data_IF_667408059686
#
_entry.id   IF_667408059686
#
_cell.length_a   1.000
_cell.length_b   1.000
_cell.length_c   1.000
_cell.angle_alpha   90.00
_cell.angle_beta   90.00
_cell.angle_gamma   90.00
#
_symmetry.space_group_name_H-M   'P 1'
#
loop_
_entity.id
_entity.type
_entity.pdbx_description
1 polymer ?
#
# COMPACT_ATOMS: atom_id res chain seq x y z
N UNK A 1 33.82 25.66 -58.10
CA UNK A 1 33.75 25.69 -56.82
C UNK A 1 33.02 24.17 -57.04
N UNK A 2 33.47 22.99 -56.67
CA UNK A 2 33.12 21.63 -56.54
C UNK A 2 31.72 21.04 -55.76
N UNK A 3 30.50 21.35 -56.57
CA UNK A 3 29.52 20.77 -55.35
C UNK A 3 28.77 19.30 -55.63
N UNK A 4 29.74 19.06 -54.02
CA UNK A 4 29.72 17.41 -53.67
C UNK A 4 27.96 17.45 -53.73
N UNK A 5 27.65 16.54 -55.10
CA UNK A 5 26.32 16.01 -55.31
C UNK A 5 25.92 14.45 -54.65
N UNK A 6 25.59 15.25 -53.04
CA UNK A 6 24.99 13.73 -52.27
C UNK A 6 24.55 12.96 -52.80
N UNK A 7 24.98 11.59 -53.29
CA UNK A 7 23.97 10.50 -53.59
C UNK A 7 22.81 10.11 -52.88
N UNK A 8 21.44 10.27 -53.08
CA UNK A 8 20.42 10.39 -52.64
C UNK A 8 20.22 8.71 -51.79
N UNK A 9 20.71 7.50 -52.34
CA UNK A 9 20.40 6.78 -51.47
C UNK A 9 21.61 6.70 -50.47
N UNK A 10 22.72 7.04 -50.53
CA UNK A 10 23.48 7.15 -49.50
C UNK A 10 23.18 8.11 -48.32
N UNK A 11 22.12 9.01 -48.81
CA UNK A 11 21.33 9.85 -47.51
C UNK A 11 20.55 9.12 -46.89
N UNK A 12 20.17 8.58 -47.47
CA UNK A 12 18.31 7.49 -47.18
C UNK A 12 19.33 6.42 -46.39
N UNK A 13 20.20 5.98 -46.38
CA UNK A 13 20.94 4.88 -45.86
C UNK A 13 21.54 5.24 -44.35
N UNK A 14 22.06 6.57 -44.32
CA UNK A 14 22.54 7.38 -43.07
C UNK A 14 21.68 7.42 -42.43
N UNK A 15 19.95 8.01 -42.72
CA UNK A 15 19.31 8.41 -42.45
C UNK A 15 18.25 7.30 -41.47
N UNK A 16 18.28 6.39 -42.27
CA UNK A 16 18.33 4.66 -41.79
C UNK A 16 18.74 4.50 -40.55
N UNK A 17 19.58 4.17 -40.33
CA UNK A 17 20.57 4.00 -39.44
C UNK A 17 20.55 4.42 -38.42
N UNK A 18 20.60 5.99 -38.91
CA UNK A 18 20.27 7.04 -37.34
C UNK A 18 19.33 6.64 -36.70
N UNK A 19 17.80 6.34 -37.65
CA UNK A 19 16.85 6.03 -37.15
C UNK A 19 16.79 4.17 -36.51
N UNK A 20 17.37 3.87 -36.57
CA UNK A 20 17.67 2.19 -36.09
C UNK A 20 18.21 2.38 -34.75
N UNK A 21 19.43 3.29 -34.29
CA UNK A 21 20.39 3.62 -33.68
C UNK A 21 19.29 4.14 -32.46
N UNK A 22 18.84 5.21 -32.54
CA UNK A 22 17.83 5.83 -31.84
C UNK A 22 16.54 4.92 -31.28
N UNK A 23 15.98 3.96 -31.91
CA UNK A 23 15.31 3.08 -31.30
C UNK A 23 15.71 1.89 -30.76
N UNK A 24 16.97 1.61 -31.09
CA UNK A 24 17.90 0.57 -30.19
C UNK A 24 18.11 1.45 -28.76
N UNK A 25 18.61 2.26 -28.91
CA UNK A 25 18.16 3.29 -27.15
C UNK A 25 16.97 3.16 -26.70
N UNK A 26 16.19 3.69 -27.49
CA UNK A 26 14.85 4.03 -26.85
C UNK A 26 14.49 2.84 -25.95
N UNK A 27 14.42 1.29 -26.63
CA UNK A 27 14.53 -0.08 -26.56
C UNK A 27 15.40 -0.44 -25.20
N UNK A 28 16.39 -0.09 -25.00
CA UNK A 28 17.71 -0.74 -24.22
C UNK A 28 17.07 0.30 -22.74
N UNK A 29 16.36 1.85 -22.62
CA UNK A 29 15.97 2.40 -21.53
C UNK A 29 14.59 2.09 -21.48
N UNK A 30 13.59 1.40 -22.18
CA UNK A 30 12.08 0.73 -21.78
C UNK A 30 13.08 -0.63 -21.34
N UNK A 31 13.45 -1.13 -21.33
CA UNK A 31 14.10 -2.97 -20.98
C UNK A 31 14.23 -2.38 -19.39
N UNK A 32 15.63 -1.14 -19.33
CA UNK A 32 16.31 -0.62 -18.07
C UNK A 32 15.08 -0.63 -17.12
N UNK A 33 14.10 0.44 -17.81
CA UNK A 33 12.75 0.74 -16.63
C UNK A 33 12.31 -0.35 -16.24
N UNK A 34 11.44 -1.30 -17.08
CA UNK A 34 11.20 -2.99 -17.02
C UNK A 34 11.86 -3.45 -16.07
N UNK A 35 13.07 -3.81 -15.96
CA UNK A 35 13.94 -4.23 -15.33
C UNK A 35 14.13 -4.28 -13.80
N UNK A 36 14.39 -2.41 -13.88
CA UNK A 36 13.99 -1.99 -12.60
C UNK A 36 12.73 -2.07 -11.76
N UNK A 37 11.64 -1.62 -12.34
CA UNK A 37 10.03 -2.39 -11.96
C UNK A 37 9.92 -3.63 -11.86
N UNK A 38 10.31 -4.79 -12.43
CA UNK A 38 10.18 -6.35 -11.98
C UNK A 38 11.34 -5.89 -10.53
N UNK A 39 12.65 -6.08 -10.83
CA UNK A 39 13.38 -6.20 -9.26
C UNK A 39 13.05 -4.91 -8.48
N UNK A 40 12.19 -3.88 -8.38
CA UNK A 40 11.71 -3.17 -7.23
C UNK A 40 10.60 -3.25 -6.77
N UNK A 41 9.58 -4.18 -7.92
CA UNK A 41 7.96 -3.50 -7.58
C UNK A 41 7.65 -5.06 -5.91
N UNK A 42 8.44 -6.01 -6.03
CA UNK A 42 8.52 -7.34 -5.17
C UNK A 42 9.13 -6.60 -3.93
N UNK A 43 9.77 -4.96 -3.77
CA UNK A 43 10.39 -4.89 -2.46
C UNK A 43 8.92 -3.84 -1.47
N UNK A 44 7.89 -3.63 -2.26
CA UNK A 44 6.93 -3.01 -1.49
C UNK A 44 5.67 -3.46 -1.37
N UNK A 45 5.61 -4.61 -1.30
CA UNK A 45 4.39 -5.70 -0.87
C UNK A 45 3.74 -5.05 0.60
N UNK A 46 2.73 -5.09 0.44
CA UNK A 46 1.83 -4.94 2.00
C UNK A 46 1.61 -6.28 2.46
N UNK A 47 2.31 -6.09 3.98
CA UNK A 47 1.79 -7.30 5.07
C UNK A 47 0.49 -7.00 5.30
N UNK A 48 -0.32 -7.91 5.07
CA UNK A 48 -1.50 -7.59 5.80
C UNK A 48 -2.28 -8.87 6.20
N UNK A 49 -2.76 -8.24 7.57
CA UNK A 49 -3.34 -9.07 9.02
C UNK A 49 -4.59 -9.70 8.61
N UNK A 50 -5.56 -10.27 8.52
CA UNK A 50 -6.45 -10.59 8.24
C UNK A 50 -7.71 -10.37 9.71
N UNK A 51 -8.42 -10.04 9.50
CA UNK A 51 -9.66 -9.79 11.02
C UNK A 51 -10.47 -10.52 10.86
N UNK A 52 -11.14 -11.72 12.01
CA UNK A 52 -12.48 -12.24 11.46
C UNK A 52 -12.85 -12.57 13.46
N UNK A 53 -12.81 -11.72 14.11
CA UNK A 53 -12.74 -12.37 15.50
C UNK A 53 -14.46 -11.81 16.07
N UNK A 54 -14.81 -12.63 16.52
CA UNK A 54 -16.03 -12.77 18.19
C UNK A 54 -15.67 -11.87 19.07
N UNK A 55 -15.91 -10.68 19.09
CA UNK A 55 -15.83 -9.47 20.44
C UNK A 55 -17.31 -9.54 21.14
N UNK A 56 -17.28 -10.20 22.57
CA UNK A 56 -18.08 -10.47 23.68
C UNK A 56 -19.12 -8.61 23.69
N UNK A 57 -20.04 -8.61 24.52
CA UNK A 57 -20.26 -7.18 24.73
C UNK A 57 -19.49 -6.82 26.17
N UNK A 58 -18.96 -5.44 25.55
CA UNK A 58 -18.25 -5.06 26.85
C UNK A 58 -16.60 -5.31 26.53
N UNK A 59 -16.71 -6.63 25.77
CA UNK A 59 -14.85 -6.64 25.06
C UNK A 59 -14.13 -5.75 24.13
N UNK A 60 -13.16 -6.84 24.56
CA UNK A 60 -11.72 -5.43 23.25
C UNK A 60 -11.06 -6.39 22.65
N UNK A 61 -10.60 -6.35 21.52
CA UNK A 61 -9.48 -6.92 21.22
C UNK A 61 -8.38 -6.16 20.59
N UNK A 62 -6.91 -6.36 20.37
CA UNK A 62 -6.01 -5.34 20.10
C UNK A 62 -4.68 -6.34 19.14
N UNK A 63 -4.73 -5.36 17.93
CA UNK A 63 -3.59 -5.81 17.24
C UNK A 63 -2.63 -5.14 17.33
N UNK A 64 -0.99 -5.56 17.89
CA UNK A 64 0.07 -5.27 18.10
C UNK A 64 0.88 -5.30 16.58
N UNK A 65 1.86 -4.21 15.92
CA UNK A 65 2.62 -4.19 14.93
C UNK A 65 3.59 -3.12 15.15
N UNK A 66 4.84 -4.15 14.92
CA UNK A 66 5.65 -3.49 15.36
C UNK A 66 6.64 -3.88 14.10
N UNK A 67 6.97 -3.05 13.01
CA UNK A 67 7.34 -2.86 11.89
C UNK A 67 8.13 -1.74 11.29
N UNK A 68 8.92 -1.59 10.24
CA UNK A 68 9.39 -0.62 10.04
C UNK A 68 8.05 -0.33 8.53
N UNK A 69 7.55 0.13 8.46
CA UNK A 69 6.46 1.01 7.21
C UNK A 69 6.65 2.32 6.99
N UNK A 70 5.56 2.92 5.86
CA UNK A 70 5.19 4.07 5.28
C UNK A 70 4.08 4.40 5.20
N UNK A 71 3.31 3.60 5.23
CA UNK A 71 1.77 3.36 5.30
C UNK A 71 0.78 2.29 6.11
N UNK A 72 -0.32 3.08 6.25
CA UNK A 72 -1.16 1.97 7.03
C UNK A 72 -2.85 2.01 6.60
N UNK A 73 -3.29 1.09 5.92
CA UNK A 73 -4.61 0.34 5.97
C UNK A 73 -5.41 -0.08 7.07
N UNK A 74 -6.17 0.84 7.19
CA UNK A 74 -7.44 -0.10 8.67
C UNK A 74 -8.78 -0.33 7.81
N UNK A 75 -9.11 -1.44 7.74
CA UNK A 75 -10.18 -1.83 6.97
C UNK A 75 -11.16 -2.84 7.70
N UNK A 76 -12.43 -2.23 8.33
CA UNK A 76 -12.72 -3.23 9.51
C UNK A 76 -14.52 -3.10 8.91
N UNK A 77 -15.25 -4.23 9.18
CA UNK A 77 -16.66 -3.89 9.61
C UNK A 77 -17.41 -5.11 10.54
N UNK A 78 -18.08 -4.41 11.13
CA UNK A 78 -19.08 -5.22 12.21
C UNK A 78 -19.90 -5.41 11.84
N UNK A 79 -20.29 -6.93 11.85
CA UNK A 79 -22.00 -7.08 12.04
C UNK A 79 -22.90 -7.21 13.63
N UNK A 80 -23.87 -7.37 13.40
CA UNK A 80 -24.58 -7.00 14.57
C UNK A 80 -24.70 -6.13 15.91
N UNK A 81 -23.95 -5.21 15.44
CA UNK A 81 -23.64 -4.29 16.69
C UNK A 81 -22.65 -3.10 16.15
N UNK A 82 -22.66 -1.73 16.22
CA UNK A 82 -21.24 -0.70 16.19
C UNK A 82 -20.29 -1.25 16.81
N UNK A 83 -18.84 -0.94 16.30
CA UNK A 83 -18.26 -1.17 17.13
C UNK A 83 -17.21 0.18 17.12
N UNK A 84 -16.48 0.48 18.27
CA UNK A 84 -15.72 1.68 18.47
C UNK A 84 -14.13 1.02 18.12
N UNK A 85 -13.21 1.65 17.57
CA UNK A 85 -12.07 1.28 16.65
C UNK A 85 -11.01 2.33 17.09
N UNK A 86 -9.88 1.89 17.41
CA UNK A 86 -8.93 2.96 17.95
C UNK A 86 -7.61 2.47 17.24
N UNK A 87 -6.96 3.77 16.76
CA UNK A 87 -5.37 3.27 16.06
C UNK A 87 -4.73 4.34 16.78
N UNK A 88 -3.72 3.62 16.85
CA UNK A 88 -2.38 4.24 17.78
C UNK A 88 -1.54 3.84 17.21
N UNK A 89 -0.67 4.80 17.00
CA UNK A 89 0.57 4.80 16.56
C UNK A 89 1.89 5.78 17.22
N UNK A 90 2.93 4.66 17.66
CA UNK A 90 3.84 5.75 18.06
C UNK A 90 3.68 6.24 19.44
N UNK A 91 2.46 5.72 19.90
CA UNK A 91 2.06 6.29 21.12
C UNK A 91 0.91 7.40 21.66
N UNK A 92 0.59 7.78 20.12
CA UNK A 92 -0.43 8.96 19.19
C UNK A 92 -1.58 8.25 18.87
N UNK A 93 -2.90 8.64 19.34
CA UNK A 93 -4.18 8.38 18.83
C UNK A 93 -4.55 9.22 17.50
N UNK A 94 -4.69 8.21 16.32
CA UNK A 94 -4.28 8.95 15.37
C UNK A 94 -5.92 8.26 14.44
N UNK A 95 -6.59 7.23 15.30
CA UNK A 95 -8.07 7.35 14.80
C UNK A 95 -8.97 6.85 15.87
N UNK A 96 -10.11 6.90 16.28
CA UNK A 96 -11.16 6.56 17.22
C UNK A 96 -12.51 7.14 16.99
N UNK A 97 -13.01 6.43 16.14
CA UNK A 97 -14.70 6.30 16.09
C UNK A 97 -15.60 5.20 16.61
N UNK A 98 -16.81 5.39 16.41
CA UNK A 98 -17.77 4.47 16.55
C UNK A 98 -18.21 4.35 15.67
N UNK A 99 -18.49 3.03 14.49
CA UNK A 99 -18.79 2.50 13.52
C UNK A 99 -19.29 1.76 13.05
N UNK A 100 -20.29 0.97 11.65
CA UNK A 100 -20.26 -0.05 11.55
C UNK A 100 -19.20 -0.63 10.48
N UNK A 101 -19.00 0.31 10.04
CA UNK A 101 -17.55 0.30 8.92
C UNK A 101 -16.52 1.02 9.16
N UNK A 102 -15.31 0.97 9.30
CA UNK A 102 -13.60 1.63 8.92
C UNK A 102 -13.33 1.39 7.49
N UNK A 103 -12.58 2.38 7.27
CA UNK A 103 -11.65 2.79 5.98
C UNK A 103 -11.27 3.94 6.54
N UNK A 104 -9.59 3.36 6.97
CA UNK A 104 -8.63 4.22 7.56
C UNK A 104 -7.37 4.34 7.13
N UNK A 105 -7.04 5.20 5.90
CA UNK A 105 -5.79 5.20 5.27
C UNK A 105 -4.85 6.36 5.86
N UNK A 106 -3.81 6.04 6.40
CA UNK A 106 -2.69 6.99 6.50
C UNK A 106 -1.19 7.16 6.17
N UNK A 107 -1.11 7.43 5.82
CA UNK A 107 0.80 7.52 5.12
C UNK A 107 1.77 8.40 6.61
N UNK A 108 2.85 7.14 6.43
CA UNK A 108 3.46 7.23 8.01
C UNK A 108 5.02 7.88 7.49
N UNK A 109 5.72 8.32 7.81
CA UNK A 109 6.83 8.46 8.09
C UNK A 109 7.48 7.14 7.71
N UNK A 110 8.96 7.25 6.88
CA UNK A 110 9.23 6.10 6.27
C UNK A 110 10.24 5.47 7.87
N UNK A 111 9.72 4.60 8.74
CA UNK A 111 10.53 4.08 10.02
C UNK A 111 10.32 2.83 10.66
N UNK A 112 10.48 2.93 11.66
CA UNK A 112 10.26 2.06 12.71
C UNK A 112 9.24 2.60 13.37
N UNK A 113 7.80 1.71 13.33
CA UNK A 113 6.20 2.36 14.39
C UNK A 113 6.46 1.38 15.11
N UNK A 114 5.38 1.35 16.17
CA UNK A 114 4.73 0.80 17.26
C UNK A 114 3.42 1.33 16.74
N UNK A 115 2.48 0.32 15.99
CA UNK A 115 1.11 0.43 15.70
C UNK A 115 0.34 -0.39 16.53
N UNK A 116 -0.86 0.02 17.11
CA UNK A 116 -1.88 -0.69 17.96
C UNK A 116 -3.13 -0.49 17.58
N UNK A 117 -3.59 -1.53 16.93
CA UNK A 117 -5.21 -1.07 16.71
C UNK A 117 -5.67 -2.25 17.16
N UNK A 118 -6.66 -1.34 18.06
CA UNK A 118 -7.85 -1.61 19.24
C UNK A 118 -9.22 -1.55 18.28
N UNK A 119 -9.61 -2.80 19.30
CA UNK A 119 -11.86 -2.94 18.38
C UNK A 119 -12.32 -3.17 19.85
N UNK A 120 -13.04 -2.36 20.15
CA UNK A 120 -13.99 -2.39 21.70
C UNK A 120 -15.40 -2.61 21.43
N UNK A 121 -16.30 -3.69 21.12
CA UNK A 121 -17.83 -3.73 21.62
C UNK A 121 -18.24 -2.78 22.57
N UNK A 122 -19.26 -1.64 22.48
CA UNK A 122 -19.50 -0.67 23.64
C UNK A 122 -20.83 -1.68 24.04
N UNK A 123 -20.59 -1.34 25.23
CA UNK A 123 -21.58 -2.09 26.57
C UNK A 123 -22.82 -1.39 25.79
N UNK A 124 -24.11 -2.17 25.79
CA UNK A 124 -25.23 -1.49 25.39
C UNK A 124 -25.43 -1.09 27.14
N UNK A 125 -26.53 -0.64 27.71
CA UNK A 125 -27.61 -0.95 29.00
C UNK A 125 -28.29 -2.36 28.87
N UNK A 126 -28.39 -3.49 27.68
CA UNK A 126 -29.22 -4.28 28.19
C UNK A 126 -28.43 -5.79 27.92
N UNK A 127 -28.54 -7.15 27.73
CA UNK A 127 -28.36 -8.02 27.59
C UNK A 127 -27.29 -8.17 26.18
N UNK A 128 -25.88 -7.59 26.09
CA UNK A 128 -25.08 -6.95 25.24
C UNK A 128 -25.06 -7.75 24.15
N UNK A 129 -25.05 -7.84 22.48
CA UNK A 129 -24.75 -8.50 21.61
C UNK A 129 -23.24 -8.81 21.32
N UNK A 130 -22.79 -10.13 21.22
CA UNK A 130 -21.41 -10.32 20.72
C UNK A 130 -21.64 -9.73 19.57
N UNK A 131 -20.45 -8.88 18.79
CA UNK A 131 -20.41 -8.50 16.98
C UNK A 131 -19.38 -9.44 16.73
N UNK A 132 -19.46 -9.71 15.38
CA UNK A 132 -18.31 -10.38 14.86
C UNK A 132 -17.83 -8.98 14.08
N UNK A 133 -16.54 -9.20 13.47
CA UNK A 133 -15.35 -8.02 13.57
C UNK A 133 -15.12 -8.37 12.39
N UNK A 134 -14.80 -8.54 11.07
CA UNK A 134 -14.22 -8.62 9.46
C UNK A 134 -13.36 -7.92 8.88
N UNK A 135 -12.03 -8.01 8.35
CA UNK A 135 -11.47 -7.20 7.72
C UNK A 135 -9.82 -7.34 7.62
N UNK A 136 -9.11 -6.29 7.50
CA UNK A 136 -8.08 -6.58 8.02
C UNK A 136 -7.35 -4.69 8.36
N UNK A 137 -5.70 -5.00 8.65
CA UNK A 137 -5.15 -4.13 8.63
C UNK A 137 -3.92 -4.66 7.77
N UNK A 138 -3.39 -3.81 7.22
CA UNK A 138 -2.70 -3.80 6.13
C UNK A 138 -1.59 -2.42 6.16
N UNK A 139 -0.50 -2.96 6.00
CA UNK A 139 0.83 -1.84 6.33
C UNK A 139 2.06 -2.31 5.13
N UNK A 140 2.77 -1.34 4.82
CA UNK A 140 3.70 -1.56 3.28
C UNK A 140 5.33 -1.10 4.07
N UNK A 141 5.59 -2.43 4.03
CA UNK A 141 7.10 -2.37 4.48
C UNK A 141 7.88 -2.37 3.16
N UNK A 142 9.32 -2.12 3.92
CA UNK A 142 10.25 -2.09 3.11
C UNK A 142 10.77 -3.57 3.31
N UNK A 143 11.73 -4.72 2.06
CA UNK A 143 12.20 -5.97 2.09
C UNK A 143 13.38 -5.84 3.13
N UNK A 144 13.00 -7.40 3.87
CA UNK A 144 14.04 -7.37 4.57
C UNK A 144 15.46 -7.80 3.94
#
# INVERSE_FOLDING_TARGET
MSSQLSNPDEVCEKEFWKRLAILREVVVVILLILFVIQTMGPLFNPVTIDIGEYILDGGSKSWYIEARCWRLEVKLTSQYGDMRVTVVVDGRKVYDERAWSVDFVTDLFYGYHVIQVAVENPTTLQPGKTILVTGYVRYWQPPI
#
